data_IF_476101701473
#
_entry.id   IF_476101701473
#
_cell.length_a   1.000
_cell.length_b   1.000
_cell.length_c   1.000
_cell.angle_alpha   90.00
_cell.angle_beta   90.00
_cell.angle_gamma   90.00
#
_symmetry.space_group_name_H-M   'P 1'
#
loop_
_entity.id
_entity.type
_entity.pdbx_description
1 polymer ?
#
# COMPACT_ATOMS: atom_id res chain seq x y z
N UNK A 1 5.22 1.69 -16.17
CA UNK A 1 4.81 1.59 -14.58
C UNK A 1 3.68 2.98 -14.69
N UNK A 2 2.60 3.22 -14.35
CA UNK A 2 1.62 4.30 -14.50
C UNK A 2 2.47 5.43 -13.57
N UNK A 3 2.24 6.76 -14.07
CA UNK A 3 2.40 7.83 -13.18
C UNK A 3 1.48 8.32 -13.01
N UNK A 4 -0.07 7.66 -12.54
CA UNK A 4 -0.90 8.36 -12.03
C UNK A 4 -0.78 8.54 -11.01
N UNK A 5 -2.18 9.38 -10.13
CA UNK A 5 -2.04 9.13 -8.48
C UNK A 5 -2.50 7.92 -8.03
N UNK A 6 -1.82 7.11 -7.05
CA UNK A 6 -1.95 6.00 -6.50
C UNK A 6 -3.71 5.49 -5.97
N UNK A 7 -4.47 5.05 -7.11
CA UNK A 7 -6.11 4.56 -6.80
C UNK A 7 -6.39 3.72 -6.67
N UNK A 8 -6.82 3.61 -5.25
CA UNK A 8 -7.61 2.99 -4.35
C UNK A 8 -8.51 2.50 -5.08
N UNK A 9 -9.15 0.86 -4.82
CA UNK A 9 -10.04 0.23 -5.61
C UNK A 9 -11.37 0.10 -4.53
N UNK A 10 -12.45 0.45 -4.70
CA UNK A 10 -13.41 0.10 -3.83
C UNK A 10 -14.23 -1.25 -3.97
N UNK A 11 -14.06 -2.19 -3.33
CA UNK A 11 -14.71 -3.61 -3.94
C UNK A 11 -16.30 -3.77 -4.11
N UNK A 12 -17.32 -2.60 -3.81
CA UNK A 12 -18.65 -2.71 -4.41
C UNK A 12 -18.65 -2.09 -5.38
N UNK A 13 -17.50 -1.73 -6.17
CA UNK A 13 -17.56 -0.96 -8.01
C UNK A 13 -16.60 -1.49 -8.51
N UNK A 14 -17.22 -2.42 -9.60
CA UNK A 14 -16.09 -2.69 -10.48
C UNK A 14 -17.38 -2.49 -11.41
N UNK A 15 -16.93 -1.95 -12.89
CA UNK A 15 -15.95 -1.51 -13.34
C UNK A 15 -16.43 -0.17 -12.95
N UNK A 16 -15.02 0.71 -12.68
CA UNK A 16 -15.59 2.34 -12.92
C UNK A 16 -15.62 2.61 -14.02
N UNK A 17 -16.41 3.45 -14.47
CA UNK A 17 -16.30 3.94 -15.52
C UNK A 17 -15.66 5.52 -15.59
N UNK A 18 -15.30 5.85 -17.12
CA UNK A 18 -14.28 7.07 -17.11
C UNK A 18 -15.56 8.17 -16.52
N UNK A 19 -14.55 8.78 -15.42
CA UNK A 19 -14.91 10.47 -15.45
C UNK A 19 -16.03 10.12 -13.98
N UNK A 20 -16.40 9.30 -13.97
CA UNK A 20 -16.89 9.19 -11.94
C UNK A 20 -16.76 9.59 -11.50
N UNK A 21 -16.94 10.20 -10.36
CA UNK A 21 -16.77 11.72 -9.75
C UNK A 21 -17.02 11.04 -8.07
N UNK A 22 -17.53 10.31 -7.90
CA UNK A 22 -17.88 9.84 -6.47
C UNK A 22 -16.36 9.60 -5.87
N UNK A 23 -15.46 8.82 -6.87
CA UNK A 23 -14.02 9.03 -6.38
C UNK A 23 -13.20 10.00 -5.20
N UNK A 24 -12.67 9.45 -4.15
CA UNK A 24 -11.79 10.21 -3.67
C UNK A 24 -10.33 10.52 -3.98
N UNK A 25 -9.47 11.46 -4.80
CA UNK A 25 -8.33 11.57 -5.24
C UNK A 25 -7.71 12.23 -4.31
N UNK A 26 -6.48 11.15 -3.74
CA UNK A 26 -5.85 11.31 -2.88
C UNK A 26 -4.41 12.35 -3.47
N UNK A 27 -4.22 13.72 -3.65
CA UNK A 27 -3.15 14.34 -4.36
C UNK A 27 -1.35 13.52 -3.69
N UNK A 28 -0.79 12.85 -4.17
CA UNK A 28 0.44 12.94 -3.93
C UNK A 28 1.37 14.06 -3.59
N UNK A 29 1.55 14.42 -2.56
CA UNK A 29 3.34 15.08 -2.71
C UNK A 29 4.19 14.57 -3.13
N UNK A 30 5.22 14.55 -3.37
CA UNK A 30 5.27 15.56 -4.85
C UNK A 30 4.58 15.01 -5.57
N UNK A 31 4.21 15.49 -6.93
CA UNK A 31 2.97 15.01 -7.86
C UNK A 31 4.01 13.87 -8.66
N UNK A 32 3.48 12.71 -9.12
CA UNK A 32 3.90 11.29 -9.76
C UNK A 32 5.09 11.99 -10.87
N UNK A 33 5.85 12.22 -10.41
CA UNK A 33 7.21 12.26 -11.64
C UNK A 33 7.44 10.35 -12.34
N UNK A 34 8.39 10.13 -13.26
CA UNK A 34 8.59 9.58 -14.07
C UNK A 34 9.55 8.70 -12.97
N UNK A 35 9.98 9.29 -12.32
CA UNK A 35 11.21 9.03 -11.13
C UNK A 35 10.51 8.78 -9.65
N UNK A 36 8.67 9.00 -9.57
CA UNK A 36 8.72 8.75 -8.05
C UNK A 36 9.33 7.52 -7.67
N UNK A 37 9.13 6.71 -7.94
CA UNK A 37 9.78 5.18 -7.54
C UNK A 37 11.18 4.67 -7.27
N UNK A 38 11.70 5.99 -8.18
CA UNK A 38 13.36 5.66 -8.14
C UNK A 38 13.30 6.47 -6.92
N UNK A 39 13.25 7.76 -6.57
CA UNK A 39 13.13 8.54 -5.68
C UNK A 39 12.98 8.25 -4.37
N UNK A 40 11.66 7.20 -4.52
CA UNK A 40 11.57 6.79 -3.24
C UNK A 40 12.54 5.38 -2.85
N UNK A 41 13.05 4.65 -3.62
CA UNK A 41 14.13 3.66 -3.50
C UNK A 41 15.19 4.69 -2.55
N UNK A 42 15.65 5.48 -3.56
CA UNK A 42 16.49 6.35 -3.09
C UNK A 42 16.31 7.02 -1.59
N UNK A 43 15.52 7.13 -1.12
CA UNK A 43 15.10 7.62 0.50
C UNK A 43 15.14 6.81 1.01
N UNK A 44 14.86 5.10 0.80
CA UNK A 44 14.59 4.29 1.62
C UNK A 44 16.13 3.71 1.80
N UNK A 45 17.44 3.98 0.59
CA UNK A 45 18.32 2.87 0.80
C UNK A 45 19.00 4.37 1.41
N UNK A 46 19.11 5.62 1.59
CA UNK A 46 19.51 6.56 2.58
C UNK A 46 19.46 6.17 4.11
N UNK A 47 18.20 6.38 4.36
CA UNK A 47 17.46 6.36 5.08
C UNK A 47 18.19 4.82 5.99
N UNK A 48 17.93 3.96 5.56
CA UNK A 48 18.96 2.58 6.22
C UNK A 48 20.16 2.99 6.34
N UNK A 49 21.30 3.45 5.99
CA UNK A 49 22.17 3.97 6.15
C UNK A 49 22.34 4.55 7.21
N UNK A 50 21.51 5.66 7.06
CA UNK A 50 21.85 6.61 8.49
C UNK A 50 21.53 5.75 9.92
N UNK A 51 20.76 4.57 9.44
CA UNK A 51 20.34 3.80 10.95
C UNK A 51 21.27 3.06 11.20
N UNK A 52 22.18 2.28 10.37
CA UNK A 52 23.40 1.99 10.34
C UNK A 52 24.18 2.73 10.75
N UNK A 53 24.88 3.76 10.71
CA UNK A 53 25.24 4.83 10.88
C UNK A 53 25.47 5.62 12.36
N UNK A 54 24.02 5.00 13.25
CA UNK A 54 23.51 5.67 14.25
C UNK A 54 23.44 6.58 14.14
N UNK A 55 22.74 7.41 13.11
CA UNK A 55 22.34 8.75 12.56
C UNK A 55 20.79 8.73 12.60
N UNK A 56 19.56 9.45 13.00
CA UNK A 56 18.36 9.78 12.94
C UNK A 56 18.58 9.89 11.42
N UNK A 57 17.25 8.92 10.48
CA UNK A 57 16.91 9.04 9.30
C UNK A 57 15.65 10.03 8.88
N UNK A 58 16.07 11.13 7.52
CA UNK A 58 15.01 11.84 7.52
C UNK A 58 13.90 11.65 6.74
N UNK A 59 13.72 9.98 6.48
CA UNK A 59 12.59 9.50 6.02
C UNK A 59 12.52 8.43 7.24
N UNK A 60 11.45 8.41 7.80
CA UNK A 60 10.91 6.89 8.91
C UNK A 60 10.82 5.93 7.93
N UNK A 61 11.73 4.86 8.06
CA UNK A 61 11.35 3.55 7.62
C UNK A 61 10.35 2.71 8.26
N UNK A 62 9.40 1.96 7.74
CA UNK A 62 8.56 1.09 8.20
C UNK A 62 9.43 -0.12 9.04
N UNK A 63 8.49 0.14 10.45
CA UNK A 63 9.40 -1.04 11.18
C UNK A 63 8.09 -2.09 11.44
N UNK A 64 8.79 -3.09 12.05
CA UNK A 64 7.93 -4.60 11.89
C UNK A 64 6.15 -4.48 12.51
N UNK A 65 5.71 -3.15 13.36
CA UNK A 65 4.49 -3.48 13.37
C UNK A 65 3.59 -2.70 12.48
N UNK A 66 4.40 -1.99 11.85
CA UNK A 66 3.36 -1.22 11.10
C UNK A 66 3.63 -2.65 9.64
N UNK A 67 4.84 -2.77 9.22
CA UNK A 67 4.48 -3.94 8.39
C UNK A 67 3.79 -4.82 8.38
N UNK A 68 3.48 -5.46 9.57
CA UNK A 68 2.85 -6.56 10.40
C UNK A 68 0.80 -5.93 9.77
N UNK A 69 0.68 -4.43 10.59
CA UNK A 69 -0.90 -3.57 10.20
C UNK A 69 -0.87 -3.76 8.84
N UNK A 70 0.28 -3.52 8.40
CA UNK A 70 -0.23 -3.33 6.54
C UNK A 70 -0.49 -5.00 6.15
N UNK A 71 0.27 -5.41 6.29
CA UNK A 71 -0.12 -6.99 5.49
C UNK A 71 -1.49 -7.62 6.23
N UNK A 72 -2.01 -7.10 7.27
CA UNK A 72 -3.54 -8.04 8.15
C UNK A 72 -4.04 -7.05 6.93
N UNK A 73 -4.18 -5.11 6.87
CA UNK A 73 -4.98 -5.02 5.72
C UNK A 73 -5.21 -5.69 4.38
N UNK A 74 -3.97 -5.65 4.27
CA UNK A 74 -4.03 -6.17 2.74
C UNK A 74 -4.65 -7.90 2.87
N UNK A 75 -4.47 -8.66 3.71
CA UNK A 75 -5.60 -9.92 3.88
C UNK A 75 -6.84 -9.18 4.42
N UNK A 76 -6.93 -8.56 4.70
CA UNK A 76 -8.40 -8.40 4.84
C UNK A 76 -8.99 -7.79 3.51
N UNK A 77 -8.57 -6.91 2.68
CA UNK A 77 -8.80 -6.95 1.22
C UNK A 77 -9.02 -7.94 0.48
N UNK A 78 -8.30 -8.22 0.57
CA UNK A 78 -8.07 -10.18 -0.44
C UNK A 78 -9.22 -10.85 0.17
N UNK A 79 -9.77 -11.24 1.68
CA UNK A 79 -10.83 -11.97 2.13
C UNK A 79 -12.37 -11.20 2.10
N UNK A 80 -12.12 -9.62 1.71
CA UNK A 80 -13.08 -8.99 1.14
C UNK A 80 -13.55 -8.98 -0.38
N UNK A 81 -12.73 -9.09 -0.93
CA UNK A 81 -12.54 -9.54 -2.76
C UNK A 81 -12.69 -10.84 -2.88
N UNK A 82 -12.77 -12.14 -1.68
CA UNK A 82 -13.25 -13.07 -2.40
C UNK A 82 -14.52 -13.16 -2.15
N UNK A 83 -15.04 -12.68 -0.77
CA UNK A 83 -16.05 -12.96 -0.10
C UNK A 83 -17.65 -12.09 -0.86
N UNK A 84 -16.72 -11.10 -1.68
CA UNK A 84 -17.84 -9.94 -1.91
C UNK A 84 -18.91 -9.44 -0.84
N UNK A 85 -18.07 -9.29 0.01
CA UNK A 85 -19.02 -8.78 1.31
C UNK A 85 -18.15 -8.45 2.61
N UNK A 86 -18.22 -7.10 3.31
CA UNK A 86 -17.36 -7.03 4.62
C UNK A 86 -16.73 -7.75 5.56
N UNK A 87 -15.82 -7.88 5.59
CA UNK A 87 -15.06 -8.44 6.53
C UNK A 87 -14.65 -7.86 7.91
N UNK A 88 -14.15 -8.85 8.91
CA UNK A 88 -13.74 -7.84 10.50
C UNK A 88 -12.68 -8.94 10.93
N UNK A 89 -11.84 -7.83 11.57
CA UNK A 89 -10.96 -8.67 12.20
C UNK A 89 -11.19 -8.96 13.49
N UNK A 90 -10.69 -10.88 13.97
CA UNK A 90 -9.71 -11.32 13.25
C UNK A 90 -10.12 -12.49 11.98
N UNK A 91 -9.33 -12.55 10.54
CA UNK A 91 -9.97 -13.14 9.95
C UNK A 91 -9.97 -14.61 10.43
N UNK A 92 -10.94 -15.65 9.92
CA UNK A 92 -11.54 -16.42 10.13
C UNK A 92 -10.12 -17.65 9.95
N UNK A 93 -9.48 -17.28 8.96
CA UNK A 93 -7.92 -18.36 8.19
C UNK A 93 -6.91 -17.11 8.77
N UNK A 94 -6.06 -17.51 8.89
CA UNK A 94 -4.62 -16.85 9.78
C UNK A 94 -3.41 -17.02 8.52
N UNK A 95 -4.31 -18.23 7.53
CA UNK A 95 -2.70 -18.16 6.31
C UNK A 95 -2.84 -16.66 6.00
N UNK A 96 -1.47 -16.92 5.50
CA UNK A 96 -0.80 -15.66 4.54
C UNK A 96 -1.41 -15.89 3.28
N UNK A 97 -2.60 -15.03 2.49
CA UNK A 97 -2.93 -15.35 1.22
C UNK A 97 -1.59 -15.39 -0.09
N UNK A 98 -0.30 -14.81 0.82
CA UNK A 98 0.03 -14.63 -0.29
C UNK A 98 1.51 -15.38 -0.51
N UNK A 99 1.31 -16.36 0.36
CA UNK A 99 2.60 -17.61 0.26
C UNK A 99 2.03 -18.54 -0.81
N UNK A 100 0.85 -18.63 -1.06
CA UNK A 100 0.58 -19.48 -2.21
C UNK A 100 0.28 -18.59 -3.63
N UNK A 101 0.61 -17.36 -3.80
CA UNK A 101 0.64 -16.76 -4.71
C UNK A 101 1.48 -16.82 -6.36
N UNK A 102 1.40 -17.20 -6.76
CA UNK A 102 2.42 -17.39 -8.27
C UNK A 102 2.11 -16.79 -9.21
#
# INVERSE_FOLDING_TARGET
>A
MSNQPDIYYHPLVNPGLFGDNRWEIIEAEPPPSEDKWLQAHHRMATSMIDIVNGKTPEWELVNGQNAKLYLEMAMMAHASHISGSRVSLPLPDSNNPFDSWK
#
